data_IF_137777990009
#
_entry.id   IF_137777990009
#
_cell.length_a   1.000
_cell.length_b   1.000
_cell.length_c   1.000
_cell.angle_alpha   90.00
_cell.angle_beta   90.00
_cell.angle_gamma   90.00
#
_symmetry.space_group_name_H-M   'P 1'
#
loop_
_entity.id
_entity.type
_entity.pdbx_description
1 polymer ?
#
# COMPACT_ATOMS: atom_id res chain seq x y z
N UNK A 1 -13.75 -5.77 40.27
CA UNK A 1 -13.51 -4.19 39.35
C UNK A 1 -13.92 -4.11 37.91
N UNK A 2 -15.13 -4.56 37.73
CA UNK A 2 -15.97 -4.69 36.27
C UNK A 2 -17.19 -4.62 36.84
N UNK A 3 -18.00 -3.94 37.68
CA UNK A 3 -19.28 -4.56 38.00
C UNK A 3 -20.61 -4.53 37.07
N UNK A 4 -20.08 -3.55 36.01
CA UNK A 4 -20.98 -3.07 34.95
C UNK A 4 -21.03 -2.54 33.46
N UNK A 5 -19.64 -3.27 33.22
CA UNK A 5 -19.40 -3.78 32.05
C UNK A 5 -18.18 -2.54 31.38
N UNK A 6 -16.70 -2.79 30.57
CA UNK A 6 -16.28 -1.78 29.85
C UNK A 6 -16.72 -0.84 29.64
N UNK A 7 -17.83 -0.81 28.75
CA UNK A 7 -18.61 0.30 28.35
C UNK A 7 -18.99 1.50 28.79
N UNK A 8 -19.56 1.22 29.85
CA UNK A 8 -19.34 2.43 31.20
C UNK A 8 -18.55 3.45 31.21
N UNK A 9 -17.06 2.90 30.51
CA UNK A 9 -16.12 3.72 30.79
C UNK A 9 -15.66 4.27 29.66
N UNK A 10 -16.62 4.04 28.22
CA UNK A 10 -16.45 4.38 27.36
C UNK A 10 -16.24 6.23 27.56
N UNK A 11 -15.27 7.39 26.75
CA UNK A 11 -15.87 8.62 26.64
C UNK A 11 -16.77 9.28 25.46
N UNK A 12 -17.73 9.51 26.09
CA UNK A 12 -18.57 10.09 25.53
C UNK A 12 -17.78 11.64 23.96
N UNK A 13 -17.90 10.68 23.24
CA UNK A 13 -17.37 12.10 22.30
C UNK A 13 -18.49 12.59 21.33
N UNK A 14 -17.92 14.13 21.10
CA UNK A 14 -19.31 14.84 20.48
C UNK A 14 -19.16 14.40 19.25
N UNK A 15 -18.39 13.65 18.42
CA UNK A 15 -18.12 12.82 16.91
C UNK A 15 -18.62 11.39 17.03
N UNK A 16 -19.27 11.89 15.65
CA UNK A 16 -19.90 9.95 15.88
C UNK A 16 -19.36 9.68 14.41
N UNK A 17 -18.62 10.30 13.76
CA UNK A 17 -17.97 9.46 12.54
C UNK A 17 -16.45 10.34 12.47
N UNK A 18 -15.24 9.06 12.39
CA UNK A 18 -14.30 9.40 11.96
C UNK A 18 -13.87 8.52 10.73
N UNK A 19 -12.73 9.41 9.55
CA UNK A 19 -11.56 8.62 9.40
C UNK A 19 -10.20 8.18 9.18
N UNK A 20 -9.67 7.07 9.96
CA UNK A 20 -8.66 6.98 10.06
C UNK A 20 -7.69 6.73 8.54
N UNK A 21 -6.93 7.38 8.19
CA UNK A 21 -5.43 6.89 7.57
C UNK A 21 -4.44 6.31 8.15
N UNK A 22 -4.19 4.92 7.78
CA UNK A 22 -2.58 4.87 8.50
C UNK A 22 -2.47 3.43 7.75
N UNK A 23 -1.36 3.40 7.92
CA UNK A 23 -0.43 1.94 7.29
C UNK A 23 0.57 3.05 6.02
N UNK A 24 -0.56 2.98 4.97
CA UNK A 24 -0.54 3.32 3.61
C UNK A 24 0.91 2.99 3.12
N UNK A 25 1.34 1.97 3.13
CA UNK A 25 3.09 1.84 2.16
C UNK A 25 3.03 2.01 1.12
N UNK A 26 4.03 2.33 -0.13
CA UNK A 26 3.99 2.41 -1.22
C UNK A 26 4.33 0.97 -1.81
N UNK A 27 3.43 0.63 -3.05
CA UNK A 27 3.41 -0.64 -3.63
C UNK A 27 5.05 -0.86 -4.19
N UNK A 28 5.03 -1.97 -4.66
CA UNK A 28 6.86 -2.28 -4.92
C UNK A 28 7.97 -1.88 -3.95
N UNK A 29 7.33 -1.36 -3.41
CA UNK A 29 8.66 -1.24 -2.03
C UNK A 29 8.23 -1.67 -1.19
N UNK A 30 9.30 -2.43 0.00
CA UNK A 30 9.38 -2.53 1.10
C UNK A 30 8.40 -1.59 2.09
N UNK A 31 7.71 -2.64 3.51
CA UNK A 31 7.58 -1.96 4.66
C UNK A 31 8.15 -1.85 5.44
N UNK A 32 9.04 -0.42 5.33
CA UNK A 32 9.76 -0.06 6.15
C UNK A 32 9.30 0.14 7.91
N UNK A 33 9.67 0.37 8.84
CA UNK A 33 9.46 0.47 10.09
C UNK A 33 8.84 1.88 10.65
N UNK A 34 9.04 3.05 9.55
CA UNK A 34 7.88 3.73 9.28
C UNK A 34 6.31 3.73 9.37
N UNK A 35 6.45 2.64 8.25
CA UNK A 35 4.70 2.18 7.84
C UNK A 35 4.26 1.28 9.29
N UNK A 36 5.26 0.40 9.87
CA UNK A 36 4.80 -0.29 11.26
C UNK A 36 4.36 0.70 12.26
N UNK A 37 4.88 2.03 12.47
CA UNK A 37 5.18 3.36 13.57
C UNK A 37 3.69 3.60 12.97
N UNK A 38 3.30 3.86 11.93
CA UNK A 38 1.51 4.22 11.27
C UNK A 38 0.63 3.17 11.42
N UNK A 39 0.98 2.07 11.17
CA UNK A 39 -0.30 0.39 11.22
C UNK A 39 -0.23 0.65 13.03
N UNK A 40 0.54 0.68 13.59
CA UNK A 40 0.43 0.31 15.12
C UNK A 40 -0.17 1.45 15.69
N UNK A 41 -0.27 2.97 15.31
CA UNK A 41 -0.79 4.33 16.19
C UNK A 41 -1.89 4.36 15.38
N UNK A 42 -2.26 4.15 13.98
CA UNK A 42 -3.63 4.38 13.87
C UNK A 42 -4.09 3.02 14.10
N UNK A 43 -3.98 2.14 14.24
CA UNK A 43 -4.87 1.17 14.41
C UNK A 43 -5.27 1.37 16.02
N UNK A 44 -4.02 1.67 17.13
CA UNK A 44 -4.57 2.35 18.42
C UNK A 44 -5.47 2.60 18.47
N UNK A 45 -5.59 4.20 17.73
CA UNK A 45 -6.15 5.27 17.51
C UNK A 45 -7.60 4.88 16.89
N UNK A 46 -7.75 4.06 16.05
CA UNK A 46 -9.12 3.68 15.63
C UNK A 46 -9.87 2.88 16.60
N UNK A 47 -9.47 1.78 17.55
CA UNK A 47 -9.92 0.82 18.40
C UNK A 47 -10.33 2.19 19.48
N UNK A 48 -9.79 3.02 19.68
CA UNK A 48 -10.08 4.28 21.27
C UNK A 48 -11.09 4.81 20.17
N UNK A 49 -11.47 5.12 19.37
CA UNK A 49 -12.67 6.26 18.56
C UNK A 49 -13.62 4.87 19.21
N UNK A 50 -13.55 3.16 17.82
CA UNK A 50 -14.66 2.69 18.46
C UNK A 50 -14.65 2.01 20.07
N UNK A 51 -13.97 2.38 20.91
CA UNK A 51 -14.98 2.52 22.07
C UNK A 51 -15.22 3.53 22.34
N UNK A 52 -15.24 4.36 22.13
CA UNK A 52 -15.79 5.51 22.48
C UNK A 52 -17.17 6.20 21.14
N UNK A 53 -17.81 4.46 21.24
CA UNK A 53 -18.56 4.71 19.81
C UNK A 53 -19.02 5.28 18.65
N UNK A 54 -17.65 5.61 18.64
CA UNK A 54 -18.09 6.31 16.62
C UNK A 54 -17.29 5.49 15.81
N UNK A 55 -18.19 5.75 14.97
CA UNK A 55 -18.32 5.33 13.67
C UNK A 55 -17.07 5.26 12.68
N UNK A 56 -15.63 4.31 12.46
CA UNK A 56 -14.59 5.03 12.69
C UNK A 56 -14.78 3.83 11.30
N UNK A 57 -14.01 4.57 10.22
CA UNK A 57 -13.33 4.29 8.81
C UNK A 57 -12.42 4.75 8.57
N UNK A 58 -11.32 2.98 8.67
CA UNK A 58 -10.26 2.73 8.29
C UNK A 58 -10.03 3.06 6.90
N UNK A 59 -8.93 3.77 6.47
CA UNK A 59 -8.18 3.80 5.16
C UNK A 59 -6.87 3.62 4.91
N UNK A 60 -6.18 2.79 4.20
CA UNK A 60 -5.02 2.32 3.70
C UNK A 60 -4.76 3.13 2.58
N UNK A 61 -4.07 4.22 2.84
CA UNK A 61 -3.87 4.95 1.14
C UNK A 61 -2.48 4.56 0.77
N UNK A 62 -2.48 3.52 -0.42
CA UNK A 62 -1.52 2.86 -1.04
C UNK A 62 -0.68 3.26 -1.82
N UNK A 63 0.38 3.81 -1.77
CA UNK A 63 0.80 4.28 -3.22
C UNK A 63 0.93 3.44 -4.18
N UNK A 64 -0.03 3.32 -4.67
CA UNK A 64 -0.30 2.28 -5.67
C UNK A 64 -0.35 3.14 -7.14
N UNK A 65 0.06 4.16 -7.32
CA UNK A 65 -0.13 5.28 -8.41
C UNK A 65 1.27 5.75 -8.50
N UNK A 66 1.99 5.92 -9.70
CA UNK A 66 3.19 6.69 -9.77
C UNK A 66 4.19 5.75 -10.86
N UNK A 67 5.08 6.53 -11.22
CA UNK A 67 6.11 6.41 -12.37
C UNK A 67 6.91 5.10 -12.50
N UNK A 68 7.17 4.56 -10.98
CA UNK A 68 7.64 3.13 -11.12
C UNK A 68 6.75 2.47 -11.33
N UNK A 69 5.45 1.93 -11.31
CA UNK A 69 4.50 1.32 -12.44
C UNK A 69 4.98 0.85 -14.00
N UNK A 70 5.22 2.38 -14.65
CA UNK A 70 5.61 1.91 -15.88
C UNK A 70 6.91 1.18 -16.24
N UNK A 71 8.29 1.18 -15.04
CA UNK A 71 8.99 0.07 -15.38
C UNK A 71 8.73 -0.88 -15.23
N UNK A 72 7.45 -1.05 -13.88
CA UNK A 72 7.45 -3.30 -13.52
C UNK A 72 6.36 -3.44 -14.76
N UNK A 73 5.22 -2.65 -15.56
CA UNK A 73 4.34 -3.06 -16.58
C UNK A 73 5.31 -3.59 -17.44
N UNK A 74 6.23 -2.75 -18.23
CA UNK A 74 7.08 -3.17 -19.32
C UNK A 74 8.02 -4.19 -18.99
N UNK A 75 8.94 -4.29 -17.39
CA UNK A 75 9.58 -5.00 -17.32
C UNK A 75 8.98 -6.50 -17.11
N UNK A 76 7.69 -6.32 -16.97
CA UNK A 76 6.75 -7.76 -16.84
C UNK A 76 6.48 -8.41 -17.84
N UNK A 77 5.86 -7.27 -19.25
CA UNK A 77 5.86 -8.06 -20.34
C UNK A 77 7.23 -8.32 -21.02
N UNK A 78 8.07 -7.94 -21.02
CA UNK A 78 9.36 -8.42 -21.42
C UNK A 78 9.78 -9.70 -20.85
N UNK A 79 9.50 -10.02 -19.41
CA UNK A 79 9.98 -11.39 -18.99
C UNK A 79 8.76 -12.42 -18.93
N UNK A 80 7.33 -11.92 -19.08
CA UNK A 80 6.42 -12.89 -20.07
C UNK A 80 5.43 -12.30 -19.98
N UNK A 81 5.53 -12.58 -21.78
CA UNK A 81 5.02 -11.82 -23.02
C UNK A 81 3.36 -12.38 -23.29
N UNK A 82 3.37 -13.82 -22.48
CA UNK A 82 1.82 -14.61 -22.44
C UNK A 82 1.80 -13.80 -20.67
N UNK A 83 0.62 -13.38 -20.55
CA UNK A 83 0.15 -13.00 -19.00
C UNK A 83 -1.02 -14.05 -18.76
N UNK A 84 -0.93 -15.15 -19.32
CA UNK A 84 -1.61 -16.70 -18.99
C UNK A 84 -0.17 -17.55 -18.18
N UNK A 85 0.96 -16.96 -18.33
CA UNK A 85 2.19 -17.80 -17.84
C UNK A 85 2.33 -17.06 -16.71
N UNK A 86 2.20 -15.73 -16.15
CA UNK A 86 2.01 -15.32 -14.85
C UNK A 86 1.18 -15.83 -13.80
N UNK A 87 1.91 -16.67 -13.45
CA UNK A 87 1.48 -17.47 -11.84
C UNK A 87 2.02 -16.51 -10.77
N UNK A 88 1.11 -17.40 -9.55
CA UNK A 88 1.55 -16.60 -8.26
C UNK A 88 2.77 -16.19 -7.80
N UNK A 89 3.88 -17.81 -8.48
CA UNK A 89 5.16 -17.45 -8.17
C UNK A 89 6.01 -16.54 -9.30
N UNK A 90 5.43 -16.17 -10.19
CA UNK A 90 6.27 -15.53 -11.45
C UNK A 90 6.70 -13.93 -10.39
N UNK A 91 5.67 -13.71 -9.75
CA UNK A 91 5.95 -12.05 -8.80
C UNK A 91 6.19 -12.32 -7.01
N UNK A 92 6.91 -13.57 -7.46
CA UNK A 92 7.17 -13.96 -5.42
C UNK A 92 7.90 -13.23 -4.82
N UNK A 93 8.84 -12.29 -5.21
CA UNK A 93 9.83 -11.39 -4.95
C UNK A 93 9.25 -10.19 -5.71
N UNK A 94 8.66 -9.18 -4.96
CA UNK A 94 8.18 -8.00 -6.06
C UNK A 94 9.07 -6.81 -5.56
N UNK A 95 10.33 -7.19 -4.77
CA UNK A 95 11.22 -6.12 -3.98
C UNK A 95 12.37 -7.01 -5.05
N UNK A 96 12.62 -8.26 -5.60
CA UNK A 96 13.79 -8.45 -6.16
C UNK A 96 13.39 -8.04 -8.16
N UNK A 97 11.93 -7.60 -8.33
CA UNK A 97 11.25 -7.71 -9.23
C UNK A 97 11.52 -5.97 -9.57
N UNK A 98 10.95 -5.32 -8.46
CA UNK A 98 11.55 -3.66 -8.43
C UNK A 98 12.91 -3.71 -8.71
N UNK A 99 13.81 -4.07 -8.19
CA UNK A 99 15.28 -3.64 -8.17
C UNK A 99 15.98 -4.24 -9.63
N UNK A 100 14.99 -5.35 -9.97
CA UNK A 100 15.55 -5.94 -11.52
C UNK A 100 15.41 -4.87 -12.51
N UNK A 101 13.59 -4.02 -12.69
CA UNK A 101 13.46 -3.51 -13.26
C UNK A 101 13.93 -2.29 -13.55
N UNK A 102 14.39 -1.70 -11.87
CA UNK A 102 14.73 -0.60 -11.69
C UNK A 102 16.28 -0.23 -12.18
N UNK A 103 16.94 -1.61 -12.18
CA UNK A 103 18.39 -1.85 -13.05
C UNK A 103 18.41 -1.53 -14.47
N UNK A 104 17.44 -1.99 -14.98
CA UNK A 104 16.99 -1.92 -16.69
C UNK A 104 16.47 -0.69 -16.93
N UNK A 105 15.83 0.05 -16.15
CA UNK A 105 15.63 1.56 -16.25
C UNK A 105 16.69 2.56 -16.88
N UNK A 106 17.62 1.96 -15.65
CA UNK A 106 18.91 3.07 -15.33
C UNK A 106 19.83 2.56 -16.24
N UNK A 107 19.96 1.42 -17.21
CA UNK A 107 21.15 0.83 -18.18
C UNK A 107 20.65 0.84 -19.35
N UNK A 108 19.34 0.81 -19.81
CA UNK A 108 19.06 0.93 -21.09
C UNK A 108 18.00 2.17 -21.66
N UNK A 109 18.44 3.03 -22.51
CA UNK A 109 17.55 4.25 -22.63
C UNK A 109 16.63 3.70 -23.27
N UNK A 110 15.95 3.03 -24.44
CA UNK A 110 15.32 2.21 -24.98
C UNK A 110 13.88 1.80 -23.77
N UNK A 111 14.57 1.05 -23.11
CA UNK A 111 13.41 0.66 -22.10
C UNK A 111 12.96 1.66 -21.18
N UNK A 112 14.05 2.79 -21.01
CA UNK A 112 13.53 4.06 -20.23
C UNK A 112 12.51 4.61 -20.98
N UNK A 113 12.65 4.83 -22.09
CA UNK A 113 11.55 5.18 -23.31
C UNK A 113 10.05 4.77 -22.93
N UNK A 114 9.86 3.39 -23.37
CA UNK A 114 8.87 2.52 -22.97
C UNK A 114 8.26 2.31 -21.94
N UNK A 115 8.97 2.58 -20.72
CA UNK A 115 8.53 2.58 -19.43
C UNK A 115 8.03 3.90 -18.94
N UNK A 116 8.31 5.23 -19.95
CA UNK A 116 7.66 6.72 -19.91
C UNK A 116 6.17 5.89 -20.13
N UNK A 117 6.52 5.79 -21.61
CA UNK A 117 4.89 5.64 -22.48
C UNK A 117 3.99 4.82 -21.58
N UNK A 118 4.66 3.87 -21.25
CA UNK A 118 3.47 3.00 -20.30
C UNK A 118 2.74 3.61 -18.90
N UNK A 119 3.63 4.08 -18.65
CA UNK A 119 3.01 5.23 -17.26
C UNK A 119 1.65 6.11 -17.87
N UNK A 120 2.36 6.43 -19.48
CA UNK A 120 1.15 7.48 -19.74
C UNK A 120 -0.10 7.22 -20.64
N UNK A 121 0.17 5.14 -20.94
CA UNK A 121 -0.99 4.67 -21.05
C UNK A 121 -1.80 4.08 -19.99
N UNK A 122 -1.00 4.02 -18.64
CA UNK A 122 -1.99 3.85 -17.82
C UNK A 122 -2.93 4.71 -16.99
N UNK A 123 -2.18 6.06 -17.68
CA UNK A 123 -3.04 6.68 -16.96
C UNK A 123 -4.39 7.14 -17.85
#
# INVERSE_FOLDING_TARGET
MLINGIEKWAPRLAVKRAVVDFSSPNIAKEMHVGHLRSTIIGDALARMFEFSNVDVLRRNHVGDWGTQFGMLIEYLFENYPNWEDVGETAIGDLQAFYKASKQRFDSDAAFKERAQQAVVRLQ
#
